data_IF_802938428251
#
_entry.id   IF_802938428251
#
_cell.length_a   1.000
_cell.length_b   1.000
_cell.length_c   1.000
_cell.angle_alpha   90.00
_cell.angle_beta   90.00
_cell.angle_gamma   90.00
#
_symmetry.space_group_name_H-M   'P 1'
#
loop_
_entity.id
_entity.type
_entity.pdbx_description
1 polymer ?
#
# COMPACT_ATOMS: atom_id res chain seq x y z
N UNK A 1 21.37 -13.95 9.83
CA UNK A 1 20.31 -13.91 10.79
C UNK A 1 19.50 -12.86 11.08
N UNK A 2 20.05 -11.62 10.64
CA UNK A 2 19.19 -10.40 11.07
C UNK A 2 18.28 -10.17 9.53
N UNK A 3 18.97 -10.21 8.31
CA UNK A 3 18.40 -10.01 7.24
C UNK A 3 17.12 -11.16 7.02
N UNK A 4 17.04 -12.08 7.59
CA UNK A 4 16.26 -13.16 7.62
C UNK A 4 14.47 -12.60 8.04
N UNK A 5 15.02 -11.95 9.67
CA UNK A 5 14.10 -11.70 10.62
C UNK A 5 13.51 -10.55 10.26
N UNK A 6 14.17 -9.64 9.36
CA UNK A 6 13.54 -8.89 8.71
C UNK A 6 12.83 -8.83 7.79
N UNK A 7 12.98 -9.64 6.54
CA UNK A 7 12.27 -10.35 5.76
C UNK A 7 10.92 -10.69 5.90
N UNK A 8 10.99 -11.68 7.32
CA UNK A 8 9.59 -12.09 7.71
C UNK A 8 8.63 -11.42 7.86
N UNK A 9 8.69 -10.29 8.21
CA UNK A 9 8.11 -8.91 8.94
C UNK A 9 7.94 -8.23 7.69
N UNK A 10 8.78 -7.24 6.96
CA UNK A 10 8.64 -7.05 5.84
C UNK A 10 7.84 -7.52 4.78
N UNK A 11 8.00 -8.49 4.65
CA UNK A 11 7.25 -9.06 3.17
C UNK A 11 5.65 -9.59 3.28
N UNK A 12 4.99 -9.88 4.35
CA UNK A 12 3.50 -9.83 4.80
C UNK A 12 3.34 -8.25 5.06
N UNK A 13 4.11 -7.47 5.87
CA UNK A 13 3.57 -5.87 5.91
C UNK A 13 3.14 -5.46 4.43
N UNK A 14 4.23 -5.37 3.66
CA UNK A 14 4.14 -4.82 2.57
C UNK A 14 3.20 -5.14 1.18
N UNK A 15 2.90 -6.65 1.59
CA UNK A 15 2.03 -7.08 0.66
C UNK A 15 0.48 -6.87 1.55
N UNK A 16 0.23 -6.68 2.67
CA UNK A 16 -1.02 -6.48 3.44
C UNK A 16 -0.91 -5.11 2.88
N UNK A 17 -0.04 -3.71 2.42
CA UNK A 17 0.03 -2.36 2.38
C UNK A 17 -0.56 -2.73 0.74
N UNK A 18 -0.09 -3.49 -0.27
CA UNK A 18 -0.17 -3.37 -1.49
C UNK A 18 -2.04 -3.69 -1.30
N UNK A 19 -2.21 -4.55 -0.45
CA UNK A 19 -3.93 -5.13 -0.54
C UNK A 19 -4.56 -3.94 -0.36
N UNK A 20 -4.44 -3.08 0.70
CA UNK A 20 -5.50 -2.30 1.52
C UNK A 20 -5.27 -1.12 0.60
N UNK A 21 -4.27 -0.86 -0.10
CA UNK A 21 -3.77 0.18 -1.27
C UNK A 21 -5.15 -0.21 -2.62
N UNK A 22 -4.74 -1.21 -3.13
CA UNK A 22 -5.90 -2.18 -4.19
C UNK A 22 -6.98 -1.91 -3.80
N UNK A 23 -7.67 -2.16 -2.43
CA UNK A 23 -8.85 -2.29 -2.10
C UNK A 23 -9.63 -0.52 -1.38
N UNK A 24 -8.71 0.05 -1.30
CA UNK A 24 -8.72 1.70 -1.39
C UNK A 24 -9.26 2.02 -2.32
N UNK A 25 -8.61 1.76 -3.74
CA UNK A 25 -8.74 2.39 -5.00
C UNK A 25 -10.43 1.90 -5.56
N UNK A 26 -11.06 0.70 -4.69
CA UNK A 26 -12.07 0.37 -5.18
C UNK A 26 -13.36 1.34 -3.91
N UNK A 27 -12.67 1.38 -2.77
CA UNK A 27 -13.51 2.27 -2.13
C UNK A 27 -13.70 3.48 -2.52
N UNK A 28 -12.52 4.15 -3.00
CA UNK A 28 -12.78 5.60 -3.32
C UNK A 28 -13.40 6.24 -4.75
N UNK A 29 -13.46 4.74 -5.76
CA UNK A 29 -13.89 4.93 -6.89
C UNK A 29 -15.41 4.66 -6.88
N UNK A 30 -16.23 3.83 -5.90
CA UNK A 30 -17.19 3.70 -5.60
C UNK A 30 -17.78 4.52 -4.39
N UNK A 31 -17.88 5.34 -4.61
CA UNK A 31 -18.59 6.31 -3.06
C UNK A 31 -20.54 6.25 -2.24
N UNK A 32 -21.17 5.10 -3.10
CA UNK A 32 -22.22 4.76 -2.48
C UNK A 32 -21.68 3.84 -1.67
N UNK A 33 -20.60 3.30 -1.07
CA UNK A 33 -20.52 1.95 0.07
C UNK A 33 -19.86 2.93 0.76
N UNK A 34 -20.64 2.32 1.63
CA UNK A 34 -21.00 3.19 3.49
C UNK A 34 -18.90 2.70 3.98
N UNK A 35 -18.17 3.56 3.91
CA UNK A 35 -16.50 3.24 4.21
C UNK A 35 -16.96 3.48 6.13
N UNK A 36 -17.89 3.64 6.60
CA UNK A 36 -17.55 4.09 7.93
C UNK A 36 -17.61 2.76 8.51
N UNK A 37 -18.29 1.68 7.98
CA UNK A 37 -19.02 0.37 8.64
C UNK A 37 -17.43 -0.56 8.24
N UNK A 38 -17.49 -1.57 9.24
CA UNK A 38 -16.08 -2.77 9.10
C UNK A 38 -16.97 -3.91 7.95
N UNK A 39 -15.77 -4.14 6.83
CA UNK A 39 -14.60 -4.18 6.92
C UNK A 39 -13.74 -2.88 6.54
N UNK A 40 -14.57 -1.67 5.61
CA UNK A 40 -14.20 -0.80 5.23
C UNK A 40 -13.51 0.31 5.55
N UNK A 41 -14.12 0.37 7.23
CA UNK A 41 -13.58 1.54 7.78
C UNK A 41 -11.86 1.27 8.74
N UNK A 42 -11.72 -0.10 8.03
CA UNK A 42 -9.79 -0.68 8.50
C UNK A 42 -9.33 0.03 7.65
N UNK A 43 -9.90 -0.15 6.31
CA UNK A 43 -9.07 -0.10 5.05
C UNK A 43 -9.07 1.54 5.41
N UNK A 44 -9.90 2.47 4.97
CA UNK A 44 -9.83 3.65 4.96
C UNK A 44 -9.08 3.80 5.90
N UNK A 45 -9.14 3.73 7.68
CA UNK A 45 -8.40 4.35 8.59
C UNK A 45 -6.88 3.63 8.71
N UNK A 46 -6.40 2.28 8.16
CA UNK A 46 -4.82 2.39 7.98
C UNK A 46 -4.37 2.80 6.69
N UNK A 47 -4.87 3.17 5.72
CA UNK A 47 -4.40 4.34 4.52
C UNK A 47 -4.07 5.80 4.64
N UNK A 48 -5.18 6.01 5.03
CA UNK A 48 -5.32 7.44 5.28
C UNK A 48 -4.27 8.46 5.47
N UNK A 49 -3.36 7.90 6.65
CA UNK A 49 -2.26 8.85 7.16
C UNK A 49 -1.51 9.08 5.91
N UNK A 50 -1.49 7.64 4.95
CA UNK A 50 -0.29 8.77 3.54
C UNK A 50 -0.98 8.84 2.78
N UNK A 51 -2.37 8.47 2.11
CA UNK A 51 -3.03 9.25 1.57
C UNK A 51 -3.23 10.61 1.54
N UNK A 52 -3.92 11.09 2.51
CA UNK A 52 -3.82 12.56 2.63
C UNK A 52 -2.96 13.72 2.69
N UNK A 53 -2.11 13.25 3.03
CA UNK A 53 -0.57 14.74 2.64
C UNK A 53 -0.31 14.00 0.97
N UNK A 54 -0.34 12.75 0.25
CA UNK A 54 -0.73 12.20 -0.73
C UNK A 54 -1.95 13.12 -1.94
N UNK A 55 -2.65 12.93 -1.44
CA UNK A 55 -3.75 14.26 -2.26
C UNK A 55 -3.65 15.31 -2.43
N UNK A 56 -2.81 16.29 -1.52
CA UNK A 56 -1.92 17.57 -1.84
C UNK A 56 -0.86 17.72 -2.98
N UNK A 57 -0.58 16.59 -3.17
CA UNK A 57 0.58 16.21 -4.47
C UNK A 57 -0.02 16.08 -5.29
N UNK A 58 -0.84 14.80 -5.21
CA UNK A 58 -1.69 14.31 -6.70
C UNK A 58 -2.88 14.54 -6.45
N UNK A 59 -3.85 15.70 -6.74
CA UNK A 59 -5.07 16.28 -6.37
C UNK A 59 -5.77 15.05 -7.21
N UNK A 60 -7.05 14.42 -6.57
CA UNK A 60 -8.16 13.36 -7.87
C UNK A 60 -8.04 13.90 -9.12
N UNK A 61 -8.00 13.76 -10.66
CA UNK A 61 -8.30 13.45 -11.20
C UNK A 61 -9.83 12.72 -12.34
N UNK A 62 -10.14 13.62 -12.82
CA UNK A 62 -11.65 13.66 -12.86
C UNK A 62 -12.30 13.21 -12.09
N UNK A 63 -12.30 13.50 -10.97
CA UNK A 63 -12.87 12.94 -9.94
C UNK A 63 -12.69 11.49 -9.14
N UNK A 64 -11.62 11.10 -9.60
CA UNK A 64 -11.61 9.71 -9.65
C UNK A 64 -9.68 9.79 -8.42
N UNK A 65 -9.77 9.27 -7.00
CA UNK A 65 -8.95 9.02 -6.64
C UNK A 65 -7.38 8.57 -6.97
N UNK A 66 -6.56 9.18 -7.22
CA UNK A 66 -4.88 8.68 -7.67
C UNK A 66 -4.48 8.43 -7.05
N UNK A 67 -4.47 8.71 -5.66
CA UNK A 67 -3.35 8.55 -4.46
C UNK A 67 -3.02 7.36 -4.10
N UNK A 68 -4.10 6.13 -4.42
CA UNK A 68 -4.00 4.85 -3.84
C UNK A 68 -3.34 3.84 -4.78
N UNK A 69 -3.75 4.35 -5.91
CA UNK A 69 -2.81 3.78 -7.09
C UNK A 69 -1.06 3.91 -7.47
N UNK A 70 -0.94 5.57 -6.88
CA UNK A 70 0.72 5.72 -6.87
C UNK A 70 1.17 4.51 -5.46
N UNK A 71 0.89 4.75 -4.27
CA UNK A 71 0.90 3.86 -3.32
C UNK A 71 1.20 2.38 -3.69
N UNK A 72 -0.05 1.79 -4.80
CA UNK A 72 0.39 0.37 -5.33
C UNK A 72 1.78 0.23 -5.72
N UNK A 73 1.86 1.29 -6.95
CA UNK A 73 3.41 1.04 -7.68
C UNK A 73 4.66 1.05 -6.64
N UNK A 74 4.52 2.05 -5.39
CA UNK A 74 5.83 2.64 -4.22
C UNK A 74 5.51 1.62 -3.52
N UNK A 75 4.78 0.52 -3.21
CA UNK A 75 4.83 -0.51 -1.99
C UNK A 75 5.32 -1.34 -2.90
N UNK A 76 4.69 -2.00 -4.24
CA UNK A 76 5.20 -3.24 -4.74
C UNK A 76 6.85 -2.96 -5.23
N UNK A 77 6.55 -1.63 -5.43
CA UNK A 77 8.30 -1.61 -5.94
C UNK A 77 9.26 -1.35 -4.63
N UNK A 78 8.86 -1.44 -3.36
CA UNK A 78 9.56 -1.24 -2.60
C UNK A 78 9.59 -2.35 -2.10
N UNK A 79 8.55 -3.49 -2.13
CA UNK A 79 8.81 -4.89 -1.86
C UNK A 79 9.98 -5.68 -2.82
N UNK A 80 9.87 -5.56 -4.37
CA UNK A 80 10.66 -5.99 -5.45
C UNK A 80 12.23 -5.43 -4.96
N UNK A 81 12.26 -4.28 -4.67
CA UNK A 81 13.64 -3.76 -4.18
C UNK A 81 14.67 -4.16 -3.02
N UNK A 82 13.64 -4.53 -2.19
CA UNK A 82 14.05 -5.11 -0.88
C UNK A 82 13.85 -6.48 -0.83
N UNK A 83 12.96 -7.35 -1.00
CA UNK A 83 12.61 -8.59 -0.96
C UNK A 83 12.54 -9.61 -2.18
N UNK A 84 12.42 -8.88 -3.65
CA UNK A 84 12.30 -9.85 -4.91
C UNK A 84 13.53 -10.59 -5.13
N UNK A 85 13.41 -11.47 -6.13
CA UNK A 85 14.69 -12.45 -6.40
C UNK A 85 15.64 -11.82 -6.63
N UNK A 86 16.21 -10.46 -7.10
CA UNK A 86 17.11 -10.04 -6.97
C UNK A 86 17.37 -8.79 -5.52
N UNK A 87 16.19 -8.54 -4.68
CA UNK A 87 16.45 -7.68 -4.03
C UNK A 87 17.38 -7.53 -3.05
N UNK A 88 17.49 -6.28 -2.50
CA UNK A 88 18.70 -6.28 -1.55
C UNK A 88 19.03 -7.25 -0.19
N UNK A 89 17.44 -7.48 0.94
CA UNK A 89 18.23 -8.78 2.00
C UNK A 89 18.50 -9.52 1.59
N UNK A 90 17.48 -10.22 -0.43
CA UNK A 90 17.61 -11.58 -0.53
C UNK A 90 19.06 -11.42 -1.10
N UNK A 91 19.88 -10.68 -1.39
CA UNK A 91 21.05 -10.53 -2.14
C UNK A 91 22.19 -10.68 -1.00
N UNK A 92 22.00 -10.09 0.37
CA UNK A 92 22.42 -9.78 1.67
C UNK A 92 22.34 -11.45 2.74
N UNK A 93 22.18 -11.96 2.01
CA UNK A 93 21.37 -13.65 2.36
C UNK A 93 22.53 -14.64 2.07
N UNK A 94 23.10 -14.19 0.61
CA UNK A 94 23.78 -15.28 -0.03
C UNK A 94 25.28 -14.61 0.58
#
# INVERSE_FOLDING_TARGET
>A
MLPILTSWVLGPLLALYTLLFVLRIFLSWYPQLDTSRLPYSLVVGLTEFLLRPTRRLIPPLGGVDMAPVVWVGLVTLLREVLLGQQGLLTMALH
#
